data_IF_463404744585
#
_entry.id   IF_463404744585
#
_cell.length_a   1.000
_cell.length_b   1.000
_cell.length_c   1.000
_cell.angle_alpha   90.00
_cell.angle_beta   90.00
_cell.angle_gamma   90.00
#
_symmetry.space_group_name_H-M   'P 1'
#
loop_
_entity.id
_entity.type
_entity.pdbx_description
1 polymer ?
#
# COMPACT_ATOMS: atom_id res chain seq x y z
N UNK A 1 -69.29 24.43 -12.63
CA UNK A 1 -68.76 23.62 -14.16
C UNK A 1 -67.57 23.26 -14.51
N UNK A 2 -67.49 21.92 -14.49
CA UNK A 2 -66.04 21.02 -14.62
C UNK A 2 -65.48 22.30 -16.23
N UNK A 3 -63.99 22.30 -15.93
CA UNK A 3 -63.31 22.46 -17.25
C UNK A 3 -61.96 21.62 -16.86
N UNK A 4 -61.48 20.63 -17.75
CA UNK A 4 -60.49 19.77 -17.70
C UNK A 4 -58.77 20.15 -17.09
N UNK A 5 -58.59 19.36 -16.85
CA UNK A 5 -56.68 19.31 -16.87
C UNK A 5 -56.29 17.37 -17.10
N UNK A 6 -56.05 17.27 -18.46
CA UNK A 6 -55.39 16.68 -19.04
C UNK A 6 -54.91 15.13 -18.55
N UNK A 7 -54.93 14.02 -18.71
CA UNK A 7 -54.24 12.83 -18.23
C UNK A 7 -53.11 13.14 -18.98
N UNK A 8 -51.54 13.14 -18.46
CA UNK A 8 -50.37 12.79 -19.02
C UNK A 8 -49.84 11.17 -18.70
N UNK A 9 -49.75 10.57 -19.92
CA UNK A 9 -49.39 9.36 -19.87
C UNK A 9 -47.67 9.05 -19.09
N UNK A 10 -47.49 8.39 -18.02
CA UNK A 10 -46.60 7.54 -17.63
C UNK A 10 -45.84 6.79 -18.53
N UNK A 11 -44.63 7.84 -18.94
CA UNK A 11 -43.96 7.50 -20.42
C UNK A 11 -42.88 6.49 -18.77
N UNK A 12 -43.09 5.19 -18.85
CA UNK A 12 -41.85 4.48 -18.26
C UNK A 12 -40.40 4.67 -19.24
N UNK A 13 -40.06 5.52 -19.29
CA UNK A 13 -38.05 5.62 -19.89
C UNK A 13 -37.62 4.84 -19.27
N UNK A 14 -37.44 3.64 -19.77
CA UNK A 14 -36.47 2.30 -19.70
C UNK A 14 -35.25 3.13 -19.30
N UNK A 15 -34.88 3.18 -18.17
CA UNK A 15 -33.56 3.71 -17.72
C UNK A 15 -32.55 2.67 -17.86
N UNK A 16 -32.24 2.31 -19.03
CA UNK A 16 -31.15 1.51 -19.54
C UNK A 16 -30.28 2.14 -18.40
N UNK A 17 -29.96 1.05 -17.12
CA UNK A 17 -28.66 1.33 -16.09
C UNK A 17 -27.48 0.26 -17.02
N UNK A 18 -27.08 1.27 -17.92
CA UNK A 18 -25.51 1.00 -18.42
C UNK A 18 -24.80 0.72 -17.52
N UNK A 19 -24.47 -0.78 -17.55
CA UNK A 19 -23.17 -1.22 -16.44
C UNK A 19 -22.64 0.29 -16.19
N UNK A 20 -22.40 0.51 -15.02
CA UNK A 20 -21.65 1.33 -14.18
C UNK A 20 -20.30 0.77 -14.38
N UNK A 21 -19.33 0.93 -15.13
CA UNK A 21 -18.56 0.96 -15.28
C UNK A 21 -17.56 1.65 -13.98
N UNK A 22 -17.11 0.89 -13.57
CA UNK A 22 -16.34 1.66 -12.34
C UNK A 22 -15.18 1.90 -12.92
N UNK A 23 -15.25 3.43 -13.34
CA UNK A 23 -14.18 4.06 -14.21
C UNK A 23 -13.12 4.10 -13.21
N UNK A 24 -12.01 3.53 -13.50
CA UNK A 24 -10.81 3.03 -12.78
C UNK A 24 -10.37 4.70 -13.02
N UNK A 25 -10.47 5.21 -12.08
CA UNK A 25 -9.81 6.80 -12.19
C UNK A 25 -8.10 6.42 -11.36
N UNK A 26 -7.25 7.39 -11.88
CA UNK A 26 -6.19 7.28 -11.63
C UNK A 26 -5.69 7.61 -10.41
N UNK A 27 -6.78 8.70 -9.49
CA UNK A 27 -6.75 9.02 -8.63
C UNK A 27 -7.17 7.83 -7.15
N UNK A 28 -7.48 6.88 -8.29
CA UNK A 28 -7.71 6.11 -6.98
C UNK A 28 -6.78 4.60 -6.68
N UNK A 29 -5.65 4.27 -7.30
CA UNK A 29 -4.76 3.24 -7.51
C UNK A 29 -4.12 3.29 -6.10
N UNK A 30 -3.81 4.12 -5.49
CA UNK A 30 -3.39 3.97 -4.20
C UNK A 30 -3.72 3.83 -3.12
N UNK A 31 -4.83 3.77 -3.02
CA UNK A 31 -6.09 3.69 -1.97
C UNK A 31 -6.35 2.48 -2.25
N UNK A 32 -6.85 1.81 -3.31
CA UNK A 32 -6.84 0.66 -3.77
C UNK A 32 -5.73 -0.49 -3.74
N UNK A 33 -4.32 -0.26 -3.87
CA UNK A 33 -2.98 -0.66 -3.46
C UNK A 33 -2.70 -1.23 -2.13
N UNK A 34 -2.86 0.01 -1.48
CA UNK A 34 -3.40 -0.14 0.09
C UNK A 34 -4.72 -1.07 0.85
N UNK A 35 -5.67 -1.23 0.34
CA UNK A 35 -6.68 -1.86 0.38
C UNK A 35 -6.54 -3.02 0.79
N UNK A 36 -5.82 -3.62 -0.74
CA UNK A 36 -5.23 -4.69 -0.95
C UNK A 36 -4.48 -5.07 -0.05
N UNK A 37 -3.18 -4.62 0.03
CA UNK A 37 -2.42 -4.81 0.97
C UNK A 37 -2.70 -5.42 2.75
N UNK A 38 -3.56 -4.29 3.14
CA UNK A 38 -4.12 -3.89 4.64
C UNK A 38 -4.97 -5.61 4.69
N UNK A 39 -5.41 -5.98 3.42
CA UNK A 39 -6.73 -7.38 3.42
C UNK A 39 -5.46 -8.60 3.86
N UNK A 40 -4.14 -8.24 3.46
CA UNK A 40 -3.59 -9.93 3.81
C UNK A 40 -2.50 -9.26 4.87
N UNK A 41 -1.87 -8.05 5.54
CA UNK A 41 -1.32 -8.06 6.47
C UNK A 41 -1.90 -7.87 7.68
N UNK A 42 -2.92 -7.47 7.89
CA UNK A 42 -3.96 -7.69 9.07
C UNK A 42 -4.29 -8.99 9.64
N UNK A 43 -3.80 -10.26 9.37
CA UNK A 43 -3.81 -11.35 9.64
C UNK A 43 -2.75 -11.86 10.40
N UNK A 44 -2.97 -11.75 11.96
CA UNK A 44 -1.76 -12.59 12.67
C UNK A 44 -0.45 -13.20 12.26
N UNK A 45 -1.35 -13.93 10.98
CA UNK A 45 -0.54 -15.36 10.97
C UNK A 45 0.37 -14.88 9.92
N UNK A 46 0.39 -13.59 9.35
CA UNK A 46 1.21 -13.07 8.40
C UNK A 46 2.25 -12.66 8.56
N UNK A 47 3.69 -13.26 7.82
CA UNK A 47 5.25 -12.40 8.24
C UNK A 47 4.70 -11.40 7.13
N UNK A 48 5.23 -10.00 7.71
CA UNK A 48 5.44 -8.62 6.84
C UNK A 48 6.68 -8.89 6.35
N UNK A 49 7.17 -8.77 5.11
CA UNK A 49 8.70 -8.48 4.68
C UNK A 49 8.30 -6.69 4.00
N UNK A 50 9.29 -5.93 4.89
CA UNK A 50 8.90 -4.68 4.71
C UNK A 50 10.27 -4.34 3.81
N UNK A 51 10.07 -4.10 2.68
CA UNK A 51 11.45 -3.69 1.10
C UNK A 51 11.27 -2.44 1.20
N UNK A 52 12.86 -2.37 1.05
CA UNK A 52 13.43 -0.78 0.99
C UNK A 52 14.72 -0.49 0.58
N UNK A 53 14.20 -0.28 -0.57
CA UNK A 53 15.61 0.09 -1.10
C UNK A 53 16.81 0.94 -0.49
N UNK A 54 18.40 0.47 -0.61
CA UNK A 54 18.98 1.15 0.42
C UNK A 54 19.05 3.10 0.37
N UNK A 55 18.79 3.18 -0.69
CA UNK A 55 19.30 4.91 -1.58
C UNK A 55 18.02 5.48 -1.14
N UNK A 56 16.90 5.04 -0.38
CA UNK A 56 15.91 5.82 0.10
C UNK A 56 16.00 5.99 1.59
N UNK A 57 15.35 7.06 2.44
CA UNK A 57 15.32 7.08 3.53
C UNK A 57 14.28 6.02 4.02
N UNK A 58 14.75 5.51 5.33
CA UNK A 58 13.63 4.29 5.94
C UNK A 58 12.75 4.61 6.68
N UNK A 59 13.39 6.38 7.05
CA UNK A 59 12.10 7.25 8.30
C UNK A 59 10.64 6.88 7.11
N UNK A 60 11.13 7.52 5.99
CA UNK A 60 10.00 7.51 4.71
C UNK A 60 8.98 6.49 4.07
N UNK A 61 9.46 5.43 4.11
CA UNK A 61 9.39 4.35 3.29
C UNK A 61 7.69 3.85 3.62
N UNK A 62 7.21 4.00 2.72
CA UNK A 62 5.55 3.87 2.66
C UNK A 62 5.36 2.23 2.80
N UNK A 63 6.38 1.35 3.18
CA UNK A 63 6.61 -0.34 3.07
C UNK A 63 6.48 -0.17 4.73
N UNK A 64 7.17 0.29 5.82
CA UNK A 64 7.02 0.03 7.03
C UNK A 64 6.16 1.00 7.95
N UNK A 65 5.49 2.40 7.27
CA UNK A 65 4.74 2.83 7.81
C UNK A 65 3.13 2.01 7.57
N UNK A 66 3.32 1.31 6.31
CA UNK A 66 1.86 0.26 5.95
C UNK A 66 2.31 -0.73 6.92
N UNK A 67 3.26 -1.13 7.14
CA UNK A 67 3.70 -2.56 8.42
C UNK A 67 3.72 -2.16 9.97
N UNK A 68 3.90 -0.91 10.28
CA UNK A 68 3.58 -0.28 11.42
C UNK A 68 2.34 -0.29 11.64
N UNK A 69 1.67 0.11 10.57
CA UNK A 69 -0.10 0.69 10.80
C UNK A 69 -0.79 -1.57 11.05
N UNK A 70 -0.36 -2.25 10.71
CA UNK A 70 -0.66 -3.34 10.90
C UNK A 70 -0.03 -4.34 12.22
N UNK A 71 1.14 -3.67 12.82
CA UNK A 71 2.02 -4.46 13.18
C UNK A 71 3.02 -3.43 14.26
N UNK A 72 2.16 -2.89 15.08
CA UNK A 72 2.95 -1.29 16.24
C UNK A 72 4.32 -1.99 16.83
N UNK A 73 4.06 -2.83 17.02
CA UNK A 73 4.93 -3.86 18.12
C UNK A 73 6.30 -4.46 17.65
N UNK A 74 6.08 -5.09 16.35
CA UNK A 74 6.83 -5.28 15.34
C UNK A 74 7.19 -6.85 15.47
N UNK A 75 6.40 -7.42 16.23
CA UNK A 75 6.71 -8.78 16.49
C UNK A 75 6.92 -9.51 14.95
N UNK A 76 6.14 -9.52 14.06
CA UNK A 76 5.58 -10.31 12.53
C UNK A 76 6.80 -9.57 11.56
N UNK A 77 7.71 -8.43 11.32
CA UNK A 77 7.73 -7.96 10.70
C UNK A 77 9.31 -7.69 10.39
N UNK A 78 9.71 -8.07 9.16
CA UNK A 78 11.31 -8.37 8.91
C UNK A 78 11.52 -6.79 7.92
N UNK A 79 12.42 -6.48 7.84
CA UNK A 79 12.96 -4.99 7.19
C UNK A 79 13.98 -6.12 6.11
N UNK A 80 13.89 -5.34 4.94
CA UNK A 80 14.43 -5.89 3.80
C UNK A 80 15.43 -4.65 2.97
N UNK A 81 16.66 -4.80 3.34
CA UNK A 81 17.10 -3.11 2.88
C UNK A 81 17.85 -4.37 1.58
N UNK A 82 17.28 -3.33 0.31
CA UNK A 82 17.83 -4.01 -1.25
C UNK A 82 19.05 -3.16 -1.31
N UNK A 83 19.71 -2.79 -2.88
CA UNK A 83 20.45 -2.22 -3.75
C UNK A 83 21.79 -1.41 -2.91
N UNK A 84 22.09 -2.76 -2.10
CA UNK A 84 22.85 -2.02 -0.89
C UNK A 84 24.69 -1.67 -1.78
N UNK A 85 24.38 -2.34 -3.23
CA UNK A 85 25.88 -2.04 -3.89
C UNK A 85 25.67 -0.48 -4.09
N UNK A 86 24.28 0.39 -4.74
CA UNK A 86 24.40 1.47 -4.75
C UNK A 86 24.94 2.24 -4.02
N UNK A 87 24.86 2.50 -2.56
CA UNK A 87 25.41 2.71 -1.68
C UNK A 87 26.80 3.03 -1.17
N UNK A 88 27.19 4.56 -0.81
CA UNK A 88 28.20 4.93 -0.58
C UNK A 88 28.23 4.35 0.86
N UNK A 89 29.25 3.95 1.28
CA UNK A 89 29.90 2.26 2.24
C UNK A 89 30.02 2.90 3.77
N UNK A 90 30.25 4.41 3.70
CA UNK A 90 30.85 4.92 5.18
C UNK A 90 29.87 5.02 6.08
N UNK A 91 28.87 5.61 5.94
CA UNK A 91 27.92 5.66 7.20
C UNK A 91 26.37 5.51 7.50
N UNK A 92 25.68 5.50 6.23
CA UNK A 92 24.23 5.65 5.93
C UNK A 92 23.98 3.48 6.54
N UNK A 93 23.99 2.57 5.68
CA UNK A 93 23.29 1.29 6.02
C UNK A 93 24.18 0.99 6.93
N UNK A 94 25.19 1.13 8.32
CA UNK A 94 25.05 0.55 9.40
C UNK A 94 23.83 0.69 10.13
N UNK A 95 23.86 1.68 10.28
CA UNK A 95 23.30 2.13 11.00
C UNK A 95 21.67 1.73 11.28
N UNK A 96 21.16 1.28 10.15
CA UNK A 96 19.77 0.88 9.72
C UNK A 96 19.49 -0.54 10.02
N UNK A 97 21.07 -1.40 9.43
CA UNK A 97 20.76 -2.77 9.86
C UNK A 97 21.16 -3.21 11.62
N UNK A 98 21.87 -2.61 12.29
CA UNK A 98 21.49 -2.46 13.66
C UNK A 98 20.26 -2.57 14.22
N UNK A 99 19.31 -1.52 13.37
CA UNK A 99 17.74 -1.27 13.92
C UNK A 99 17.68 -0.13 14.95
N UNK A 100 19.01 0.62 14.84
CA UNK A 100 19.09 1.55 15.68
C UNK A 100 17.66 2.81 15.49
N UNK A 101 17.13 2.84 14.18
CA UNK A 101 15.97 3.64 14.14
C UNK A 101 14.73 3.55 14.42
N UNK A 102 14.24 2.65 13.93
CA UNK A 102 13.08 1.67 14.31
C UNK A 102 13.55 0.07 14.59
N UNK A 103 12.71 -0.29 16.42
CA UNK A 103 12.65 -1.19 16.81
C UNK A 103 12.31 -2.44 16.39
N UNK A 104 12.61 -3.53 15.55
CA UNK A 104 11.65 -4.62 15.31
C UNK A 104 12.16 -5.65 15.54
N UNK A 105 11.61 -6.61 16.11
CA UNK A 105 12.19 -7.99 17.23
C UNK A 105 12.47 -8.96 16.23
N UNK A 106 12.42 -9.00 14.77
CA UNK A 106 12.80 -9.64 13.48
C UNK A 106 13.44 -8.96 12.99
N UNK A 107 14.31 -7.94 13.80
CA UNK A 107 15.32 -7.28 12.85
C UNK A 107 15.49 -6.87 11.52
N UNK A 108 16.71 -6.38 10.96
CA UNK A 108 16.84 -5.96 9.43
C UNK A 108 17.95 -7.20 8.83
N UNK A 109 17.35 -7.70 7.66
CA UNK A 109 18.45 -8.01 6.36
C UNK A 109 19.11 -7.36 5.31
N UNK A 110 19.89 -7.02 4.69
CA UNK A 110 20.43 -6.45 3.40
C UNK A 110 21.02 -7.76 2.79
N UNK A 111 19.85 -7.12 1.27
CA UNK A 111 20.05 -8.14 0.74
C UNK A 111 20.80 -7.35 -0.97
N UNK A 112 21.55 -7.91 -2.09
CA UNK A 112 22.09 -6.85 -3.26
C UNK A 112 20.99 -8.07 -4.23
N UNK A 113 20.20 -7.91 -5.02
CA UNK A 113 19.50 -7.98 -5.83
C UNK A 113 20.50 -8.69 -7.06
N UNK A 114 19.57 -9.73 -8.02
CA UNK A 114 20.47 -9.33 -9.21
C UNK A 114 19.93 -8.15 -10.38
N UNK A 115 20.77 -7.35 -10.95
CA UNK A 115 20.71 -6.66 -11.89
C UNK A 115 19.52 -7.26 -13.32
N UNK A 116 19.38 -6.66 -13.92
CA UNK A 116 18.50 -6.48 -14.71
C UNK A 116 19.09 -6.86 -16.34
N UNK A 117 20.16 -6.77 -16.21
CA UNK A 117 21.38 -7.40 -17.30
C UNK A 117 21.22 -8.95 -17.13
#
# INVERSE_FOLDING_TARGET
MKVLKHAETDKEAGGNKGVSDKQIRLSDIEARIRTMIMSYINLLTCLILAVTPANSDLINSDALLIAGNADPDGYRTIVVITKLDIIDRETYARNFLLGKVIPLQLGYVGVVNRSQE
#
